data_IF_747601109178
#
_entry.id   IF_747601109178
#
_cell.length_a   1.000
_cell.length_b   1.000
_cell.length_c   1.000
_cell.angle_alpha   90.00
_cell.angle_beta   90.00
_cell.angle_gamma   90.00
#
_symmetry.space_group_name_H-M   'P 1'
#
loop_
_entity.id
_entity.type
_entity.pdbx_description
1 polymer ?
#
# COMPACT_ATOMS: atom_id res chain seq x y z
N UNK A 1 -12.52 -6.11 68.06
CA UNK A 1 -11.67 -5.22 67.55
C UNK A 1 -11.12 -5.21 66.26
N UNK A 2 -11.24 -4.58 65.24
CA UNK A 2 -11.07 -4.34 63.85
C UNK A 2 -9.88 -5.30 63.01
N UNK A 3 -10.13 -6.11 62.59
CA UNK A 3 -9.16 -5.73 61.12
C UNK A 3 -9.41 -5.48 60.02
N UNK A 4 -8.90 -4.30 59.44
CA UNK A 4 -9.30 -3.66 57.94
C UNK A 4 -8.25 -4.14 57.00
N UNK A 5 -9.01 -4.73 55.73
CA UNK A 5 -8.39 -4.88 54.61
C UNK A 5 -8.49 -4.37 54.01
N UNK A 6 -7.69 -3.24 53.35
CA UNK A 6 -7.66 -1.84 52.53
C UNK A 6 -7.97 -2.90 51.27
N UNK A 7 -9.01 -3.16 50.42
CA UNK A 7 -8.81 -3.19 48.95
C UNK A 7 -7.75 -1.94 47.89
N UNK A 8 -6.64 -2.78 47.68
CA UNK A 8 -5.73 -2.12 46.79
C UNK A 8 -6.33 -1.74 45.48
N UNK A 9 -6.77 -0.68 45.15
CA UNK A 9 -7.01 0.11 43.81
C UNK A 9 -6.34 -0.15 42.57
N UNK A 10 -6.98 -1.92 41.58
CA UNK A 10 -6.04 -1.78 40.76
C UNK A 10 -6.78 -0.97 39.06
N UNK A 11 -5.98 0.03 39.08
CA UNK A 11 -6.52 0.75 38.17
C UNK A 11 -6.87 -0.09 36.42
N UNK A 12 -7.88 0.14 35.79
CA UNK A 12 -8.17 -0.45 35.19
C UNK A 12 -7.24 -0.39 33.43
N UNK A 13 -7.69 -1.66 32.91
CA UNK A 13 -6.84 -1.98 31.65
C UNK A 13 -5.78 -1.75 31.05
N UNK A 14 -4.65 -2.58 31.49
CA UNK A 14 -3.74 -3.03 30.78
C UNK A 14 -3.92 -4.22 29.87
N UNK A 15 -4.94 -3.95 28.86
CA UNK A 15 -4.96 -4.74 27.62
C UNK A 15 -3.82 -6.44 27.93
N UNK A 16 -4.61 -7.47 28.04
CA UNK A 16 -3.74 -8.50 28.16
C UNK A 16 -3.41 -8.68 26.83
N UNK A 17 -2.41 -7.97 25.91
CA UNK A 17 -2.20 -8.55 24.81
C UNK A 17 -1.83 -9.80 24.36
N UNK A 18 -2.84 -10.57 23.57
CA UNK A 18 -3.06 -12.40 23.87
C UNK A 18 -1.52 -12.49 22.94
N UNK A 19 -1.00 -14.04 23.21
CA UNK A 19 -0.01 -14.31 22.63
C UNK A 19 -0.13 -14.69 21.06
N UNK A 20 -1.43 -14.60 20.33
CA UNK A 20 -1.64 -14.41 18.85
C UNK A 20 -1.22 -13.13 18.06
N UNK A 21 -1.86 -11.83 19.33
CA UNK A 21 -1.78 -10.47 18.77
C UNK A 21 0.18 -10.23 18.58
N UNK A 22 0.72 -10.71 19.57
CA UNK A 22 2.50 -10.53 19.36
C UNK A 22 2.95 -11.41 18.36
N UNK A 23 2.47 -12.63 18.24
CA UNK A 23 2.46 -13.19 17.20
C UNK A 23 2.28 -12.59 15.24
N UNK A 24 0.95 -12.06 15.47
CA UNK A 24 1.06 -11.26 14.45
C UNK A 24 1.68 -10.04 14.00
N UNK A 25 2.01 -9.35 15.10
CA UNK A 25 2.99 -8.06 15.04
C UNK A 25 4.33 -8.42 14.83
N UNK A 26 4.88 -9.67 15.13
CA UNK A 26 6.47 -10.26 14.63
C UNK A 26 6.14 -10.74 13.59
N UNK A 27 4.80 -11.35 13.06
CA UNK A 27 5.07 -11.92 11.29
C UNK A 27 4.92 -10.95 10.59
N UNK A 28 3.96 -9.76 10.68
CA UNK A 28 3.91 -8.54 9.73
C UNK A 28 5.45 -7.65 10.27
N UNK A 29 6.29 -7.79 11.40
CA UNK A 29 7.41 -6.99 11.10
C UNK A 29 8.58 -7.49 10.51
N UNK A 30 8.67 -9.10 10.30
CA UNK A 30 9.45 -10.40 9.57
C UNK A 30 9.09 -10.14 8.02
N UNK A 31 8.03 -9.78 7.39
CA UNK A 31 7.26 -9.31 6.48
C UNK A 31 7.91 -8.25 6.04
N UNK A 32 8.14 -6.67 7.08
CA UNK A 32 8.71 -5.85 6.28
C UNK A 32 10.14 -5.65 6.40
N UNK A 33 11.34 -6.72 6.45
CA UNK A 33 12.43 -7.04 6.82
C UNK A 33 12.58 -7.92 5.27
N UNK A 34 12.12 -8.72 5.11
CA UNK A 34 12.41 -10.32 4.56
C UNK A 34 12.86 -9.66 3.36
N UNK A 35 13.44 -10.44 1.82
CA UNK A 35 13.53 -9.25 0.90
C UNK A 35 11.77 -9.56 0.01
N UNK A 36 11.28 -8.39 -0.74
CA UNK A 36 10.46 -7.96 -0.93
C UNK A 36 10.27 -9.13 -2.42
N UNK A 37 11.14 -9.54 -2.76
CA UNK A 37 11.47 -9.82 -4.29
C UNK A 37 11.02 -11.63 -4.03
N UNK A 38 10.80 -12.36 -2.64
CA UNK A 38 10.28 -13.93 -2.51
C UNK A 38 9.40 -13.18 -1.50
N UNK A 39 8.42 -12.76 -1.46
CA UNK A 39 7.15 -11.94 -0.23
C UNK A 39 6.36 -13.32 -0.65
N UNK A 40 6.06 -14.03 -1.88
CA UNK A 40 4.89 -15.50 -1.79
C UNK A 40 5.63 -16.18 -1.24
N UNK A 41 6.95 -16.56 -1.92
CA UNK A 41 8.01 -17.82 -0.61
C UNK A 41 7.42 -17.68 0.81
N UNK A 42 8.16 -16.07 1.31
CA UNK A 42 8.71 -15.81 2.59
C UNK A 42 6.61 -16.19 3.42
N UNK A 43 5.76 -15.48 2.50
CA UNK A 43 4.50 -15.43 2.74
C UNK A 43 4.07 -17.15 3.29
N UNK A 44 4.58 -18.43 2.20
CA UNK A 44 4.18 -19.55 2.53
C UNK A 44 4.44 -20.03 3.53
N UNK A 45 6.08 -19.90 3.62
CA UNK A 45 6.95 -20.51 4.54
C UNK A 45 6.64 -19.34 6.09
N UNK A 46 5.65 -18.99 6.02
CA UNK A 46 5.19 -18.42 7.32
C UNK A 46 3.95 -18.68 7.67
N UNK A 47 3.15 -19.13 7.03
CA UNK A 47 2.09 -19.75 7.09
C UNK A 47 2.29 -21.27 7.52
N UNK A 48 3.49 -21.64 7.09
CA UNK A 48 3.74 -23.70 7.49
C UNK A 48 4.11 -23.34 8.76
N UNK A 49 5.02 -21.87 9.05
CA UNK A 49 5.57 -22.01 10.49
C UNK A 49 4.56 -21.51 11.56
N UNK A 50 3.36 -20.85 11.46
CA UNK A 50 2.62 -20.64 12.42
C UNK A 50 1.21 -20.79 11.61
N UNK A 51 0.84 -21.79 11.48
CA UNK A 51 -0.42 -21.95 10.72
C UNK A 51 -1.84 -21.50 11.10
N UNK A 52 -1.67 -21.50 13.12
CA UNK A 52 -2.78 -20.78 13.17
C UNK A 52 -3.38 -18.96 12.81
N UNK A 53 -2.24 -18.46 12.27
CA UNK A 53 -2.55 -17.07 11.80
C UNK A 53 -2.50 -16.87 10.21
N UNK A 54 -3.01 -18.22 9.53
CA UNK A 54 -2.93 -17.86 7.96
C UNK A 54 -4.06 -17.29 7.68
N UNK A 55 -5.21 -16.80 8.20
CA UNK A 55 -6.41 -16.15 7.68
C UNK A 55 -5.77 -14.30 7.68
N UNK A 56 -5.27 -14.35 8.86
CA UNK A 56 -4.27 -12.55 8.93
C UNK A 56 -3.42 -12.74 8.38
N UNK A 57 -2.81 -13.36 8.32
CA UNK A 57 -1.75 -13.40 7.46
C UNK A 57 -2.16 -12.98 5.79
N UNK A 58 -2.85 -13.47 5.19
CA UNK A 58 -3.58 -13.56 3.86
C UNK A 58 -4.02 -12.06 4.14
N UNK A 59 -4.69 -11.71 5.38
CA UNK A 59 -5.54 -10.86 5.24
C UNK A 59 -4.74 -9.19 5.41
N UNK A 60 -3.97 -9.39 5.80
CA UNK A 60 -2.94 -8.36 6.27
C UNK A 60 -1.32 -8.03 5.48
N UNK A 61 -1.12 -8.97 4.78
CA UNK A 61 -0.05 -8.81 3.88
C UNK A 61 -0.19 -8.89 2.46
N UNK A 62 0.24 -7.79 1.64
CA UNK A 62 -0.18 -7.50 0.57
C UNK A 62 0.62 -8.28 -0.42
N UNK A 63 0.14 -9.02 -1.19
CA UNK A 63 1.32 -9.69 -2.40
C UNK A 63 1.03 -9.56 -3.89
N UNK A 64 1.76 -9.91 -4.29
CA UNK A 64 1.65 -9.34 -6.14
C UNK A 64 0.91 -9.78 -6.93
N UNK A 65 0.28 -9.06 -7.55
CA UNK A 65 -1.21 -9.17 -8.17
C UNK A 65 -0.86 -9.85 -9.34
N UNK A 66 -1.80 -11.26 -9.27
CA UNK A 66 -1.90 -12.31 -10.26
C UNK A 66 -3.06 -11.71 -11.27
N UNK A 67 -2.57 -12.34 -12.75
CA UNK A 67 -3.68 -11.86 -13.69
C UNK A 67 -4.18 -13.26 -14.24
N UNK A 68 -5.35 -13.47 -14.27
CA UNK A 68 -6.87 -14.31 -14.85
C UNK A 68 -7.51 -14.01 -15.49
N UNK A 69 -7.72 -15.21 -16.52
CA UNK A 69 -8.86 -14.52 -17.92
C UNK A 69 -9.96 -15.25 -17.66
N UNK A 70 -11.17 -14.32 -17.92
CA UNK A 70 -12.58 -14.00 -17.94
C UNK A 70 -12.63 -15.49 -18.98
N UNK A 71 -12.83 -16.09 -18.62
CA UNK A 71 -13.35 -17.17 -20.12
C UNK A 71 -14.37 -16.92 -20.93
N UNK A 72 -15.66 -16.17 -20.41
CA UNK A 72 -16.51 -15.58 -21.06
C UNK A 72 -16.69 -14.75 -21.96
N UNK A 73 -16.20 -13.86 -20.67
CA UNK A 73 -16.07 -12.59 -21.53
C UNK A 73 -14.47 -12.04 -22.38
N UNK A 74 -13.72 -12.58 -22.21
CA UNK A 74 -12.50 -13.12 -22.81
C UNK A 74 -11.43 -11.19 -22.17
N UNK A 75 -11.68 -11.19 -20.76
CA UNK A 75 -11.01 -10.11 -20.43
C UNK A 75 -9.98 -10.73 -19.13
N UNK A 76 -9.10 -10.13 -19.26
CA UNK A 76 -8.22 -9.97 -18.17
C UNK A 76 -8.54 -9.50 -16.83
N UNK A 77 -8.44 -10.12 -15.76
CA UNK A 77 -8.78 -9.39 -14.38
C UNK A 77 -7.78 -9.91 -13.31
N UNK A 78 -7.54 -8.98 -12.10
CA UNK A 78 -6.75 -9.22 -10.99
C UNK A 78 -6.82 -9.97 -9.44
N UNK A 79 -6.41 -11.06 -9.23
CA UNK A 79 -6.91 -11.78 -8.23
C UNK A 79 -6.17 -10.91 -6.78
N UNK A 80 -6.83 -11.32 -5.76
CA UNK A 80 -6.31 -10.86 -4.67
C UNK A 80 -7.45 -11.56 -3.70
N UNK A 81 -6.98 -11.71 -2.30
CA UNK A 81 -7.90 -11.87 -1.42
C UNK A 81 -9.58 -11.89 -1.29
N UNK A 82 -9.60 -10.37 -1.87
CA UNK A 82 -10.79 -9.39 -1.57
C UNK A 82 -11.86 -10.18 -2.94
N UNK A 83 -10.91 -10.83 -3.79
CA UNK A 83 -12.47 -11.51 -4.73
C UNK A 83 -11.92 -12.93 -4.53
N UNK A 84 -11.50 -13.76 -4.08
CA UNK A 84 -11.53 -14.55 -3.52
C UNK A 84 -12.43 -16.14 -2.56
N UNK A 85 -13.02 -16.84 -3.07
CA UNK A 85 -14.08 -17.40 -1.96
C UNK A 85 -13.63 -19.15 -2.46
N UNK A 86 -12.54 -19.81 -0.97
CA UNK A 86 -11.91 -20.77 -1.02
C UNK A 86 -10.43 -21.00 -2.12
N UNK A 87 -10.82 -21.60 -3.00
CA UNK A 87 -9.57 -21.76 -4.02
C UNK A 87 -9.94 -20.96 -5.69
N UNK A 88 -11.07 -20.31 -5.57
CA UNK A 88 -11.62 -19.79 -6.86
C UNK A 88 -11.90 -18.37 -6.30
N UNK A 89 -11.76 -17.82 -7.70
CA UNK A 89 -11.63 -16.06 -7.72
C UNK A 89 -12.85 -15.45 -8.56
N UNK A 90 -13.51 -14.58 -8.00
CA UNK A 90 -14.95 -13.50 -8.63
C UNK A 90 -13.85 -12.87 -10.10
N UNK A 91 -14.26 -13.19 -11.25
CA UNK A 91 -13.81 -12.07 -12.10
C UNK A 91 -15.17 -11.17 -12.31
N UNK A 92 -14.87 -9.63 -12.11
CA UNK A 92 -14.95 -8.61 -12.07
C UNK A 92 -16.43 -8.48 -13.35
N UNK A 93 -15.82 -9.24 -14.19
CA UNK A 93 -16.33 -8.84 -15.64
C UNK A 93 -18.03 -9.46 -16.23
N UNK A 94 -17.70 -10.99 -15.78
CA UNK A 94 -18.76 -11.92 -15.55
C UNK A 94 -19.87 -12.03 -14.29
N UNK A 95 -19.01 -11.74 -13.73
CA UNK A 95 -19.56 -11.78 -11.92
C UNK A 95 -19.22 -13.46 -11.51
N UNK A 96 -18.57 -14.29 -12.30
CA UNK A 96 -18.87 -15.44 -12.04
C UNK A 96 -17.22 -15.52 -11.38
N UNK A 97 -17.38 -16.83 -10.46
CA UNK A 97 -15.94 -17.84 -9.18
C UNK A 97 -15.32 -18.53 -10.67
N UNK A 98 -14.08 -18.40 -10.96
CA UNK A 98 -13.35 -19.81 -11.47
C UNK A 98 -12.27 -20.43 -10.77
N UNK A 99 -12.35 -21.86 -10.30
CA UNK A 99 -13.28 -22.29 -10.72
C UNK A 99 -14.42 -22.43 -10.36
N UNK A 100 -15.96 -22.70 -10.74
CA UNK A 100 -17.05 -22.32 -10.50
C UNK A 100 -17.40 -22.68 -8.86
N UNK A 101 -18.27 -21.71 -8.53
CA UNK A 101 -18.77 -22.15 -7.33
C UNK A 101 -20.12 -22.23 -7.03
N UNK A 102 -20.77 -22.47 -6.29
CA UNK A 102 -21.74 -22.49 -6.03
C UNK A 102 -22.94 -21.60 -5.08
N UNK A 103 -21.75 -21.28 -4.08
CA UNK A 103 -21.99 -20.60 -2.76
C UNK A 103 -21.00 -19.58 -2.23
N UNK A 104 -20.16 -19.36 -3.28
CA UNK A 104 -19.90 -18.09 -3.57
C UNK A 104 -20.01 -16.90 -3.20
N UNK A 105 -19.50 -16.31 -2.26
CA UNK A 105 -19.68 -14.99 -1.71
C UNK A 105 -20.05 -13.77 -2.71
N UNK A 106 -21.02 -13.20 -3.02
CA UNK A 106 -21.71 -12.08 -4.07
C UNK A 106 -22.34 -10.86 -3.55
N UNK A 107 -21.78 -10.06 -4.24
CA UNK A 107 -22.36 -8.25 -3.52
C UNK A 107 -24.29 -8.26 -3.91
N UNK A 108 -24.68 -7.48 -3.51
CA UNK A 108 -26.34 -7.29 -3.47
C UNK A 108 -26.37 -6.88 -5.03
N UNK A 109 -27.34 -6.92 -5.43
CA UNK A 109 -27.85 -6.20 -6.95
C UNK A 109 -27.34 -5.02 -7.07
N UNK A 110 -27.55 -4.14 -5.76
CA UNK A 110 -27.42 -2.41 -5.97
C UNK A 110 -26.25 -2.23 -6.14
N UNK A 111 -25.03 -3.23 -5.44
CA UNK A 111 -23.63 -3.05 -5.05
C UNK A 111 -22.79 -3.13 -6.61
N UNK A 112 -23.33 -4.15 -6.66
CA UNK A 112 -23.06 -5.07 -8.70
C UNK A 112 -23.13 -4.05 -9.38
N UNK A 113 -24.50 -3.13 -9.55
CA UNK A 113 -23.98 -2.48 -10.74
C UNK A 113 -22.97 -1.01 -10.36
N UNK A 114 -22.94 -0.55 -8.94
CA UNK A 114 -22.08 -0.03 -8.33
C UNK A 114 -20.23 -0.26 -9.03
N UNK A 115 -20.21 -1.38 -9.13
CA UNK A 115 -19.16 -2.09 -9.10
C UNK A 115 -18.36 -2.36 -10.68
N UNK A 116 -19.83 -2.49 -11.50
CA UNK A 116 -19.50 -2.56 -13.06
C UNK A 116 -19.69 -1.22 -13.20
N UNK A 117 -20.14 0.00 -12.74
CA UNK A 117 -19.94 1.31 -13.23
C UNK A 117 -18.15 2.13 -12.80
N UNK A 118 -17.52 1.37 -11.44
CA UNK A 118 -16.44 1.04 -10.91
C UNK A 118 -15.15 1.04 -12.00
N UNK A 119 -15.30 -0.28 -12.45
CA UNK A 119 -14.47 -1.02 -13.09
C UNK A 119 -14.50 -0.37 -14.77
N UNK A 120 -15.79 -0.03 -14.83
CA UNK A 120 -15.74 1.16 -16.35
C UNK A 120 -14.84 2.61 -15.76
N UNK A 121 -14.89 3.08 -14.85
CA UNK A 121 -14.06 4.41 -14.66
C UNK A 121 -13.09 4.44 -14.24
N UNK A 122 -12.36 2.98 -13.60
CA UNK A 122 -11.36 2.20 -12.98
C UNK A 122 -10.36 1.84 -14.43
N UNK A 123 -11.06 1.24 -15.18
CA UNK A 123 -10.48 1.04 -16.58
C UNK A 123 -9.82 2.12 -17.79
N UNK A 124 -10.27 3.12 -17.41
CA UNK A 124 -10.07 4.73 -17.92
C UNK A 124 -9.70 5.04 -17.24
N UNK A 125 -9.42 5.48 -16.15
CA UNK A 125 -8.19 5.75 -15.00
C UNK A 125 -6.66 5.35 -15.83
N UNK A 126 -7.10 4.08 -15.79
CA UNK A 126 -5.41 3.36 -16.04
C UNK A 126 -4.99 3.59 -17.10
N UNK A 127 -6.08 3.56 -18.23
CA UNK A 127 -5.69 4.07 -19.40
C UNK A 127 -5.06 5.14 -19.67
N UNK A 128 -5.80 6.39 -18.83
CA UNK A 128 -5.02 7.67 -18.88
C UNK A 128 -3.15 7.67 -18.33
N UNK A 129 -3.29 6.88 -17.23
CA UNK A 129 -1.93 7.16 -16.35
C UNK A 129 -1.21 6.44 -16.26
N UNK A 130 -1.73 4.75 -16.97
CA UNK A 130 -0.23 3.64 -17.66
C UNK A 130 -0.31 3.74 -18.36
N UNK A 131 -1.47 4.00 -19.47
CA UNK A 131 -1.44 3.54 -21.27
C UNK A 131 -1.21 2.29 -21.23
N UNK A 132 -2.11 1.24 -20.71
CA UNK A 132 -2.29 -0.05 -20.59
C UNK A 132 -1.61 -0.97 -19.41
N UNK A 133 -1.79 -2.02 -18.96
CA UNK A 133 -1.73 -2.97 -17.65
C UNK A 133 -3.27 -3.62 -17.65
N UNK A 134 -3.20 -4.16 -16.48
CA UNK A 134 -4.66 -4.57 -16.36
C UNK A 134 -5.54 -3.86 -14.77
N UNK A 135 -6.49 -3.41 -15.14
CA UNK A 135 -7.21 -2.99 -13.77
C UNK A 135 -8.68 -4.18 -13.36
N UNK A 136 -8.55 -4.22 -12.17
CA UNK A 136 -10.04 -4.74 -11.78
C UNK A 136 -11.17 -3.90 -10.07
N UNK A 137 -11.79 -3.87 -10.04
CA UNK A 137 -12.72 -3.50 -8.65
C UNK A 137 -13.33 -4.50 -8.65
N UNK A 138 -13.42 -4.73 -7.25
CA UNK A 138 -14.60 -5.62 -6.52
C UNK A 138 -14.65 -4.70 -5.25
N UNK A 139 -16.33 -4.85 -5.06
CA UNK A 139 -17.11 -4.59 -3.94
C UNK A 139 -17.74 -5.68 -3.31
N UNK A 140 -18.20 -4.89 -1.87
CA UNK A 140 -18.24 -5.98 -0.77
C UNK A 140 -19.21 -5.11 -0.18
N UNK A 141 -20.90 -5.51 0.47
CA UNK A 141 -21.51 -4.86 1.51
C UNK A 141 -21.03 -5.02 2.90
N UNK A 142 -21.45 -4.17 3.68
CA UNK A 142 -21.31 -3.50 5.07
C UNK A 142 -22.76 -3.66 5.83
N UNK A 143 -22.54 -3.93 7.02
CA UNK A 143 -23.83 -3.24 8.17
C UNK A 143 -23.85 -1.76 7.75
N UNK A 144 -23.06 -0.77 7.33
CA UNK A 144 -23.33 0.63 7.73
C UNK A 144 -22.38 1.79 6.55
N UNK A 145 -22.70 0.45 4.89
CA UNK A 145 -21.91 0.96 4.24
C UNK A 145 -21.85 0.15 3.29
N UNK A 146 -20.37 0.11 2.52
CA UNK A 146 -19.66 -0.94 1.73
C UNK A 146 -18.28 -0.62 1.71
N UNK A 147 -17.71 -1.89 1.14
CA UNK A 147 -16.19 -1.54 0.89
C UNK A 147 -15.71 -2.34 -0.34
N UNK A 148 -14.67 -1.63 -0.87
CA UNK A 148 -14.48 -2.48 -2.27
C UNK A 148 -12.34 -2.05 -2.54
N UNK A 149 -12.08 -2.76 -3.37
CA UNK A 149 -10.41 -2.57 -3.77
C UNK A 149 -10.65 -2.43 -5.39
N UNK A 150 -9.66 -1.39 -5.29
CA UNK A 150 -9.26 -0.75 -6.75
C UNK A 150 -7.76 -1.23 -7.08
N UNK A 151 -7.86 -2.48 -8.02
CA UNK A 151 -6.37 -3.05 -8.43
C UNK A 151 -5.87 -2.51 -9.64
N UNK A 152 -4.56 -2.18 -9.65
CA UNK A 152 -3.92 -1.98 -11.03
C UNK A 152 -2.87 -2.57 -10.87
N UNK A 153 -2.75 -3.94 -12.50
CA UNK A 153 -1.39 -3.87 -12.64
C UNK A 153 -0.56 -3.56 -13.86
N UNK A 154 0.75 -2.68 -13.67
CA UNK A 154 1.32 -2.51 -15.21
C UNK A 154 2.80 -3.47 -15.15
N UNK A 155 3.00 -4.48 -15.60
CA UNK A 155 3.90 -4.73 -16.09
C UNK A 155 4.82 -3.92 -17.30
N UNK A 156 6.26 -3.79 -17.48
CA UNK A 156 7.13 -2.89 -18.50
C UNK A 156 6.70 -3.64 -19.28
N UNK A 157 7.25 -2.71 -20.57
CA UNK A 157 6.93 -3.76 -21.79
C UNK A 157 9.01 -4.67 -22.54
N UNK A 158 9.26 -4.38 -21.34
CA UNK A 158 9.83 -6.17 -21.25
C UNK A 158 11.02 -5.49 -22.30
N UNK A 159 11.95 -4.69 -22.16
CA UNK A 159 13.15 -4.46 -22.65
C UNK A 159 14.11 -5.49 -22.18
N UNK A 160 14.24 -6.13 -22.65
CA UNK A 160 15.59 -7.41 -22.05
C UNK A 160 16.25 -6.82 -21.27
N UNK A 161 16.88 -5.32 -20.73
CA UNK A 161 17.61 -4.96 -19.54
C UNK A 161 16.70 -4.45 -18.68
N UNK A 162 15.77 -3.99 -19.14
CA UNK A 162 15.06 -3.41 -17.83
C UNK A 162 13.80 -4.00 -17.93
N UNK A 163 13.71 -4.72 -16.95
CA UNK A 163 12.25 -5.28 -16.15
C UNK A 163 11.59 -4.32 -14.49
N UNK A 164 10.35 -4.33 -15.28
CA UNK A 164 9.79 -3.82 -13.87
C UNK A 164 7.99 -4.19 -13.88
N UNK A 165 8.00 -3.76 -12.76
CA UNK A 165 6.16 -4.17 -12.38
C UNK A 165 5.90 -3.11 -11.13
N UNK A 166 4.61 -2.45 -11.67
CA UNK A 166 4.02 -1.78 -10.52
C UNK A 166 2.75 -2.47 -10.26
N UNK A 167 2.59 -2.78 -8.82
CA UNK A 167 1.42 -3.00 -8.47
C UNK A 167 0.46 -2.04 -7.49
N UNK A 168 -0.88 -1.44 -8.01
CA UNK A 168 -1.40 -1.12 -7.16
C UNK A 168 -2.58 -1.65 -6.43
N UNK A 169 -2.57 -1.71 -5.31
CA UNK A 169 -3.86 -2.05 -4.05
C UNK A 169 -4.61 -1.13 -3.19
N UNK A 170 -6.16 -0.92 -3.50
CA UNK A 170 -6.39 0.31 -2.67
C UNK A 170 -7.29 -0.13 -2.13
N UNK A 171 -7.92 -0.46 -0.89
CA UNK A 171 -9.01 -0.72 -0.30
C UNK A 171 -9.30 0.47 0.19
N UNK A 172 -10.85 0.49 0.13
CA UNK A 172 -11.93 2.23 0.62
C UNK A 172 -12.77 1.18 1.05
N UNK A 173 -13.15 1.51 2.58
CA UNK A 173 -14.31 1.02 3.43
C UNK A 173 -15.05 3.06 3.38
N UNK A 174 -16.26 2.77 2.97
CA UNK A 174 -17.46 3.24 3.02
C UNK A 174 -18.31 3.54 3.85
N UNK A 175 -18.40 4.30 4.66
CA UNK A 175 -19.65 4.39 5.91
C UNK A 175 -20.37 5.61 5.29
N UNK A 176 -21.76 5.18 5.40
CA UNK A 176 -22.91 5.81 4.97
C UNK A 176 -23.38 6.69 5.92
N UNK A 177 -23.58 8.13 6.11
CA UNK A 177 -24.05 8.47 7.13
C UNK A 177 -25.82 7.99 6.96
N UNK A 178 -26.26 7.86 8.41
CA UNK A 178 -27.79 7.79 8.02
C UNK A 178 -28.78 8.70 7.17
N UNK A 179 -28.62 9.82 6.82
CA UNK A 179 -29.09 10.74 5.90
C UNK A 179 -28.93 10.65 4.60
N UNK A 180 -27.84 9.78 3.77
CA UNK A 180 -27.48 9.77 2.69
C UNK A 180 -27.09 10.38 2.14
N UNK A 181 -26.65 11.98 2.60
CA UNK A 181 -25.94 12.78 2.05
C UNK A 181 -24.48 13.44 2.18
N UNK A 182 -23.76 12.48 3.02
CA UNK A 182 -22.25 12.29 3.42
C UNK A 182 -22.01 11.00 3.62
N UNK A 183 -20.85 10.48 2.91
CA UNK A 183 -20.44 9.19 4.03
C UNK A 183 -19.17 9.88 3.98
N UNK A 184 -17.95 8.97 5.33
CA UNK A 184 -16.95 8.92 5.65
C UNK A 184 -16.08 8.08 4.60
N UNK A 185 -15.18 8.13 4.23
CA UNK A 185 -14.36 7.68 3.08
C UNK A 185 -12.96 7.58 3.87
N UNK A 186 -12.52 5.89 4.00
CA UNK A 186 -11.10 5.29 4.42
C UNK A 186 -10.46 4.72 3.85
N UNK A 187 -9.39 5.06 3.46
CA UNK A 187 -8.53 4.88 1.83
C UNK A 187 -7.35 4.11 2.72
N UNK A 188 -7.21 2.74 2.45
CA UNK A 188 -5.51 2.38 2.68
C UNK A 188 -5.30 1.82 0.83
N UNK A 189 -3.98 2.28 1.13
CA UNK A 189 -3.20 2.07 -0.35
C UNK A 189 -1.80 1.71 -0.25
N UNK A 190 -1.46 0.48 -0.66
CA UNK A 190 -0.78 -0.25 -0.92
C UNK A 190 0.24 -0.11 -2.38
N UNK A 191 1.81 0.34 -2.80
CA UNK A 191 2.02 0.21 -3.91
C UNK A 191 3.17 -0.41 -3.99
N UNK A 192 3.34 -1.26 -4.67
CA UNK A 192 3.95 -2.50 -4.67
C UNK A 192 4.99 -1.99 -5.76
N UNK A 193 6.34 -1.44 -5.79
CA UNK A 193 7.30 -1.52 -7.30
C UNK A 193 8.94 -2.27 -7.48
N UNK A 194 8.35 -2.92 -8.44
CA UNK A 194 9.92 -3.89 -8.72
C UNK A 194 10.59 -3.09 -9.83
N UNK A 195 11.79 -3.09 -10.14
CA UNK A 195 12.57 -2.64 -10.96
C UNK A 195 14.06 -3.58 -11.05
N UNK A 196 14.36 -3.86 -12.23
CA UNK A 196 15.66 -4.81 -12.40
C UNK A 196 16.23 -4.68 -13.73
N UNK A 197 17.32 -4.30 -13.64
CA UNK A 197 18.21 -3.71 -14.56
C UNK A 197 19.15 -4.48 -14.27
N UNK A 198 19.96 -4.64 -15.89
CA UNK A 198 20.87 -5.37 -15.68
C UNK A 198 22.07 -4.90 -17.47
N UNK A 199 22.65 -4.40 -16.80
CA UNK A 199 23.78 -3.56 -18.06
C UNK A 199 25.06 -4.10 -17.35
N UNK A 200 25.76 -3.85 -18.45
CA UNK A 200 27.34 -4.13 -18.60
C UNK A 200 28.17 -3.20 -17.69
N UNK A 201 27.87 -2.25 -17.59
CA UNK A 201 28.64 -1.26 -15.90
C UNK A 201 27.59 -1.35 -15.37
N UNK A 202 26.78 -1.67 -14.47
CA UNK A 202 25.67 -1.84 -13.29
C UNK A 202 26.03 -3.25 -12.93
N UNK A 203 26.32 -4.36 -13.40
CA UNK A 203 25.76 -5.21 -13.21
C UNK A 203 24.27 -5.59 -13.19
N UNK A 204 23.72 -6.36 -12.24
CA UNK A 204 22.26 -6.78 -12.49
C UNK A 204 21.94 -5.75 -10.73
N UNK A 205 20.96 -5.05 -10.79
CA UNK A 205 20.67 -4.35 -9.84
C UNK A 205 18.94 -4.51 -9.68
N UNK A 206 18.63 -4.91 -8.57
CA UNK A 206 16.93 -5.37 -8.32
C UNK A 206 16.75 -3.99 -7.19
N UNK A 207 15.87 -3.18 -7.54
CA UNK A 207 15.22 -2.33 -6.42
C UNK A 207 13.95 -2.78 -6.33
N UNK A 208 13.28 -3.19 -5.23
CA UNK A 208 11.59 -4.01 -5.02
C UNK A 208 11.45 -3.16 -3.40
N UNK A 209 10.05 -3.23 -3.13
CA UNK A 209 9.39 -3.09 -2.16
C UNK A 209 8.19 -2.28 -2.33
N UNK A 210 7.56 -2.19 -1.41
CA UNK A 210 5.83 -1.45 -0.99
C UNK A 210 6.18 -0.39 -0.03
N UNK A 211 5.52 0.74 -0.74
CA UNK A 211 5.03 1.43 0.54
C UNK A 211 3.40 1.74 0.44
N UNK A 212 2.94 1.82 2.05
CA UNK A 212 1.13 1.64 2.06
C UNK A 212 1.28 2.93 3.28
N UNK A 213 0.27 3.77 2.65
CA UNK A 213 -0.39 4.90 3.02
C UNK A 213 -1.83 4.39 3.14
N UNK A 214 -2.53 5.75 4.13
CA UNK A 214 -3.70 5.89 4.73
C UNK A 214 -4.40 7.29 4.73
N UNK A 215 -5.51 7.48 4.26
CA UNK A 215 -6.50 8.89 4.66
C UNK A 215 -7.17 8.37 4.71
N UNK A 216 -8.66 9.37 5.31
CA UNK A 216 -9.60 9.28 5.95
C UNK A 216 -10.16 10.68 5.32
N UNK A 217 -11.33 10.79 4.98
CA UNK A 217 -11.97 12.18 4.87
C UNK A 217 -13.62 11.94 4.23
N UNK A 218 -14.35 12.56 5.23
CA UNK A 218 -15.58 12.93 5.04
C UNK A 218 -16.00 13.81 3.43
N UNK A 219 -16.98 13.30 2.74
CA UNK A 219 -17.66 14.10 1.33
C UNK A 219 -19.06 14.18 1.39
N UNK A 220 -19.45 15.25 0.31
CA UNK A 220 -20.69 14.92 0.15
C UNK A 220 -20.76 13.86 -0.81
N UNK A 221 -21.93 13.49 -0.57
CA UNK A 221 -22.64 12.60 -1.95
C UNK A 221 -24.21 12.67 -2.15
N UNK A 222 -24.20 13.18 -3.83
CA UNK A 222 -24.92 13.70 -4.61
C UNK A 222 -24.91 13.20 -5.97
N UNK A 223 -25.90 13.69 -7.04
CA UNK A 223 -25.84 13.60 -8.44
C UNK A 223 -24.67 13.94 -8.92
N UNK A 224 -24.00 15.31 -8.49
CA UNK A 224 -23.06 15.47 -9.01
C UNK A 224 -21.65 15.08 -8.43
N UNK A 225 -21.48 14.60 -7.33
CA UNK A 225 -20.63 13.38 -6.68
C UNK A 225 -20.99 12.33 -6.05
N UNK A 226 -20.74 11.31 -7.06
CA UNK A 226 -21.63 9.74 -6.76
C UNK A 226 -20.26 9.18 -5.69
N UNK A 227 -20.57 8.59 -5.43
CA UNK A 227 -19.63 7.40 -4.40
C UNK A 227 -18.15 7.25 -5.46
N UNK A 228 -18.40 6.92 -6.50
CA UNK A 228 -16.74 6.36 -7.52
C UNK A 228 -16.16 7.96 -7.97
N UNK A 229 -16.69 8.73 -8.18
CA UNK A 229 -15.80 10.44 -8.27
C UNK A 229 -15.41 10.71 -6.98
N UNK A 230 -15.84 10.28 -5.58
CA UNK A 230 -15.42 10.82 -4.35
C UNK A 230 -14.20 9.48 -4.28
N UNK A 231 -14.12 8.24 -4.61
CA UNK A 231 -13.41 6.99 -4.36
C UNK A 231 -12.30 7.62 -5.45
N UNK A 232 -12.43 8.28 -6.63
CA UNK A 232 -11.82 8.32 -7.76
C UNK A 232 -10.65 9.42 -7.31
N UNK A 233 -11.19 10.60 -6.83
CA UNK A 233 -10.04 11.64 -6.26
C UNK A 233 -9.40 11.11 -5.09
N UNK A 234 -9.64 10.66 -4.29
CA UNK A 234 -9.21 10.13 -2.85
C UNK A 234 -7.84 8.90 -4.00
N UNK A 235 -8.30 8.15 -4.35
CA UNK A 235 -7.63 7.26 -5.36
C UNK A 235 -6.34 7.90 -6.14
N UNK A 236 -6.53 8.99 -6.85
CA UNK A 236 -5.61 9.69 -7.63
C UNK A 236 -4.94 10.67 -6.91
N UNK A 237 -5.55 11.02 -6.13
CA UNK A 237 -4.63 11.73 -4.98
C UNK A 237 -3.34 11.40 -4.28
N UNK A 238 -3.83 10.05 -3.59
CA UNK A 238 -3.33 9.25 -2.87
C UNK A 238 -1.71 8.21 -4.17
N UNK A 239 -2.04 8.25 -4.58
CA UNK A 239 -1.36 7.36 -5.92
C UNK A 239 -0.50 8.52 -6.35
N UNK A 240 -0.93 9.79 -7.08
CA UNK A 240 0.18 11.14 -7.23
C UNK A 240 1.32 10.82 -5.76
N UNK A 241 1.11 10.97 -4.23
CA UNK A 241 1.74 11.23 -3.16
C UNK A 241 2.50 9.94 -3.14
N UNK A 242 1.74 8.92 -3.37
CA UNK A 242 2.79 7.70 -3.28
C UNK A 242 4.08 7.36 -4.00
N UNK A 243 3.47 8.06 -5.84
CA UNK A 243 4.24 7.89 -6.67
C UNK A 243 5.63 8.83 -6.20
N UNK A 244 4.97 10.00 -5.64
CA UNK A 244 6.42 10.95 -5.52
C UNK A 244 7.32 10.55 -4.88
N UNK A 245 6.62 9.94 -3.16
CA UNK A 245 7.42 9.44 -2.20
C UNK A 245 8.53 8.22 -2.60
N UNK A 246 7.76 7.49 -3.40
CA UNK A 246 8.39 6.34 -3.97
C UNK A 246 9.39 6.70 -4.97
N UNK A 247 9.59 8.11 -5.71
CA UNK A 247 10.40 8.48 -6.39
C UNK A 247 11.91 8.76 -5.61
N UNK A 248 11.60 9.05 -4.77
CA UNK A 248 12.61 9.87 -3.77
C UNK A 248 13.10 8.79 -2.76
N UNK A 249 12.71 8.18 -2.63
CA UNK A 249 12.95 6.83 -1.79
C UNK A 249 14.00 6.41 -2.85
N UNK A 250 13.61 5.60 -3.74
CA UNK A 250 14.42 4.64 -4.87
C UNK A 250 15.48 5.07 -5.26
N UNK A 251 15.13 6.49 -6.10
CA UNK A 251 15.80 6.90 -6.82
C UNK A 251 16.88 7.85 -6.12
N UNK A 252 16.43 8.74 -4.83
CA UNK A 252 17.31 9.37 -3.96
C UNK A 252 17.68 8.78 -2.92
N UNK A 253 16.90 8.53 -1.86
CA UNK A 253 17.85 7.85 -0.86
C UNK A 253 18.69 6.56 -0.75
N UNK A 254 18.19 5.08 -1.76
CA UNK A 254 18.82 4.28 -2.11
C UNK A 254 20.59 4.44 -2.66
N UNK A 255 20.26 5.90 -3.43
CA UNK A 255 21.57 6.41 -4.16
C UNK A 255 22.97 6.66 -3.28
N UNK A 256 22.06 7.47 -2.13
CA UNK A 256 23.04 7.82 -1.40
C UNK A 256 23.51 7.29 -0.62
N UNK A 257 22.48 6.39 -0.05
CA UNK A 257 23.35 5.37 1.04
C UNK A 257 24.39 4.62 0.28
N UNK A 258 23.92 4.13 -0.88
CA UNK A 258 25.29 3.44 -1.88
C UNK A 258 26.23 3.98 -2.30
N UNK A 259 26.03 5.84 -2.40
CA UNK A 259 27.88 6.60 -1.99
C UNK A 259 28.50 6.81 -1.09
N UNK A 260 27.26 6.74 0.28
CA UNK A 260 27.90 7.27 1.22
C UNK A 260 28.88 5.84 1.84
N UNK A 261 28.36 4.52 0.80
CA UNK A 261 29.51 3.44 1.42
C UNK A 261 30.60 3.52 0.71
N UNK A 262 30.77 3.90 -0.57
CA UNK A 262 31.79 3.93 -1.24
C UNK A 262 32.23 4.79 -1.91
N UNK A 263 32.52 6.06 -1.86
CA UNK A 263 32.87 7.33 -2.73
C UNK A 263 33.74 7.12 -2.97
N UNK A 264 33.77 8.05 -4.72
CA UNK A 264 34.75 7.71 -6.06
C UNK A 264 35.80 8.76 -5.23
N UNK A 265 35.22 9.97 -4.99
CA UNK A 265 36.18 11.28 -4.24
C UNK A 265 36.34 10.78 -3.35
N UNK A 266 37.96 11.24 -2.98
CA UNK A 266 38.46 11.10 -1.26
C UNK A 266 37.51 11.86 -0.52
N UNK A 267 37.51 10.91 0.46
CA UNK A 267 36.83 11.24 1.77
C UNK A 267 37.81 12.84 2.01
N UNK A 268 37.11 14.00 2.18
CA UNK A 268 37.93 15.25 2.60
C UNK A 268 38.52 14.95 3.47
N UNK A 269 39.94 15.03 3.55
CA UNK A 269 40.94 15.18 4.51
C UNK A 269 40.82 16.02 5.81
N UNK A 270 40.82 14.54 7.02
CA UNK A 270 40.01 15.59 8.38
C UNK A 270 40.82 16.98 9.05
N UNK A 271 41.59 17.35 8.11
CA UNK A 271 41.81 18.83 7.63
C UNK A 271 40.86 20.01 7.44
N UNK A 272 40.37 19.38 6.12
CA UNK A 272 39.64 20.33 5.12
C UNK A 272 37.93 20.42 5.42
N UNK A 273 37.65 19.15 6.28
CA UNK A 273 36.69 19.34 7.20
C UNK A 273 36.67 20.28 8.19
N UNK A 274 38.21 20.28 9.29
CA UNK A 274 37.82 20.91 9.79
C UNK A 274 38.21 22.56 9.31
N UNK A 275 38.50 22.55 8.41
CA UNK A 275 39.23 24.33 7.62
C UNK A 275 37.48 25.13 7.59
N UNK A 276 36.93 23.83 6.50
CA UNK A 276 35.29 24.30 6.37
C UNK A 276 34.54 24.49 7.95
N UNK A 277 34.30 23.74 8.61
CA UNK A 277 33.80 24.14 10.10
C UNK A 277 34.13 25.39 10.62
N UNK A 278 35.91 25.90 10.36
CA UNK A 278 36.50 26.70 11.10
C UNK A 278 35.41 28.36 10.33
N UNK A 279 35.82 28.17 8.81
CA UNK A 279 34.86 29.49 8.04
C UNK A 279 33.52 29.34 8.34
N UNK A 280 32.81 28.33 8.51
CA UNK A 280 31.60 28.37 8.56
C UNK A 280 31.07 29.06 9.76
N UNK A 281 32.27 28.33 10.97
CA UNK A 281 31.85 29.24 12.27
C UNK A 281 31.97 30.65 12.32
N UNK A 282 32.87 30.84 11.69
CA UNK A 282 33.01 32.33 11.24
C UNK A 282 31.87 33.31 10.80
N UNK A 283 31.48 32.72 9.95
CA UNK A 283 30.71 33.55 8.39
C UNK A 283 29.27 33.48 9.67
N UNK A 284 28.99 32.25 10.35
CA UNK A 284 27.67 32.32 11.85
C UNK A 284 27.77 33.66 12.60
N UNK A 285 29.08 33.72 13.31
CA UNK A 285 29.74 34.77 14.15
C UNK A 285 29.68 35.60 13.44
N UNK A 286 29.57 35.99 12.14
CA UNK A 286 29.27 37.58 11.43
C UNK A 286 27.82 37.79 10.83
N UNK A 287 27.24 36.99 11.06
CA UNK A 287 25.85 36.81 10.54
C UNK A 287 25.02 37.13 11.71
N UNK A 288 25.35 36.90 13.27
CA UNK A 288 25.08 37.33 14.35
C UNK A 288 25.23 38.49 14.78
N UNK A 289 26.24 39.10 14.23
CA UNK A 289 26.81 40.37 14.30
C UNK A 289 25.75 41.57 13.84
N UNK A 290 25.83 41.55 12.63
CA UNK A 290 24.91 41.93 11.59
C UNK A 290 23.23 41.44 11.76
N UNK A 291 23.14 41.44 12.70
CA UNK A 291 21.65 40.85 13.27
C UNK A 291 21.38 41.23 14.65
N UNK A 292 22.29 41.91 15.70
CA UNK A 292 21.78 42.68 16.52
C UNK A 292 21.27 44.07 15.95
N UNK A 293 20.18 44.39 16.07
CA UNK A 293 19.73 45.78 16.08
C UNK A 293 21.11 46.99 16.83
N UNK A 294 21.93 47.94 16.29
CA UNK A 294 22.53 49.17 16.99
C UNK A 294 20.85 49.38 17.89
N UNK A 295 20.58 49.60 19.28
CA UNK A 295 19.60 49.84 20.37
C UNK A 295 20.74 51.70 20.47
#
# INVERSE_FOLDING_TARGET
SAFHFTKLNVPPTCKLVTNNDQQLDCALDLMRRLPPQQIEKNLSDLIDLVPSLCEDLLSSVDQPLKIARDKIVGKDYLLCDYNRDGDSYRSPWSNKYEPPLDDGAMPSARLRKLEVEANNAFDQYRDLYFEGGVSSVYLWDLDHGFAGVILIKKAGDGSKKIKGCWDSIHVVEVQEKSSGRTAHYKLTSTVMLWLQTTKTGSGTMNLGGSLTRQMEKDETVGESSPHIANIGRLVEDMENKIRSTLNEIYFGKTKDIVNGLRSIESLPDNQMYRQLQRELSQVLTQRHIYIQPDN
#
